data_IF_707524568685
#
_entry.id   IF_707524568685
#
_cell.length_a   1.000
_cell.length_b   1.000
_cell.length_c   1.000
_cell.angle_alpha   90.00
_cell.angle_beta   90.00
_cell.angle_gamma   90.00
#
_symmetry.space_group_name_H-M   'P 1'
#
loop_
_entity.id
_entity.type
_entity.pdbx_description
1 polymer ?
#
# COMPACT_ATOMS: atom_id res chain seq x y z
N UNK A 1 13.87 -1.53 -0.17
CA UNK A 1 12.43 -0.65 -0.10
C UNK A 1 11.42 -1.47 0.46
N UNK A 2 11.28 -0.73 1.39
CA UNK A 2 9.10 -1.80 2.00
C UNK A 2 8.41 -1.29 1.13
N UNK A 3 7.66 -2.42 1.15
CA UNK A 3 6.26 -2.73 0.21
C UNK A 3 5.42 -3.83 1.56
N UNK A 4 3.99 -3.23 0.96
CA UNK A 4 3.54 -3.92 1.32
C UNK A 4 2.40 -4.64 0.52
N UNK A 5 1.97 -6.19 0.85
CA UNK A 5 1.41 -6.72 -0.19
C UNK A 5 0.06 -6.83 0.21
N UNK A 6 -0.73 -6.99 -0.64
CA UNK A 6 -2.58 -7.09 -0.44
C UNK A 6 -3.29 -7.60 -1.14
N UNK A 7 -3.97 -8.64 -0.89
CA UNK A 7 -5.25 -9.11 -2.14
C UNK A 7 -5.88 -7.90 -2.92
N UNK A 8 -5.67 -8.81 -4.36
CA UNK A 8 -6.65 -7.63 -5.19
C UNK A 8 -7.81 -7.36 -4.91
N UNK A 9 -7.81 -5.81 -4.90
CA UNK A 9 -9.72 -5.24 -4.41
C UNK A 9 -10.34 -5.34 -6.10
N UNK A 10 -9.84 -5.20 -6.69
CA UNK A 10 -10.95 -5.36 -8.08
C UNK A 10 -9.92 -6.07 -9.11
N UNK A 11 -11.57 -6.98 -9.79
CA UNK A 11 -10.73 -8.08 -10.88
C UNK A 11 -11.92 -7.82 -12.21
N UNK A 12 -12.08 -6.84 -12.41
CA UNK A 12 -12.92 -6.29 -13.38
C UNK A 12 -12.10 -6.06 -14.95
N UNK A 13 -11.23 -6.07 -14.39
CA UNK A 13 -10.14 -5.25 -15.61
C UNK A 13 -9.43 -6.56 -15.92
N UNK A 14 -9.18 -7.89 -15.26
CA UNK A 14 -8.59 -9.13 -15.76
C UNK A 14 -8.38 -9.98 -17.30
N UNK A 15 -7.73 -9.50 -17.70
CA UNK A 15 -7.60 -10.78 -19.13
C UNK A 15 -8.21 -11.98 -19.18
N UNK A 16 -8.51 -12.27 -20.17
CA UNK A 16 -8.83 -14.01 -20.20
C UNK A 16 -7.28 -14.55 -20.57
N UNK A 17 -7.06 -15.94 -19.76
CA UNK A 17 -6.54 -17.06 -19.91
C UNK A 17 -5.43 -16.70 -21.43
N UNK A 18 -6.13 -16.51 -22.36
CA UNK A 18 -5.48 -16.76 -23.71
C UNK A 18 -5.30 -15.55 -24.38
N UNK A 19 -5.88 -14.49 -23.60
CA UNK A 19 -5.49 -12.74 -24.14
C UNK A 19 -3.82 -12.54 -23.55
N UNK A 20 -3.56 -13.96 -22.42
CA UNK A 20 -2.59 -13.44 -22.03
C UNK A 20 -0.92 -13.76 -22.51
N UNK A 21 0.01 -13.30 -22.11
CA UNK A 21 1.21 -13.90 -23.02
C UNK A 21 2.35 -14.39 -22.21
N UNK A 22 3.68 -15.19 -22.90
CA UNK A 22 4.48 -15.39 -22.54
C UNK A 22 5.50 -14.37 -21.72
N UNK A 23 6.00 -14.42 -20.70
CA UNK A 23 7.09 -12.72 -20.63
C UNK A 23 8.74 -13.04 -21.42
N UNK A 24 9.19 -11.95 -21.84
CA UNK A 24 10.04 -12.29 -22.28
C UNK A 24 11.14 -11.75 -21.59
N UNK A 25 10.89 -11.24 -20.37
CA UNK A 25 12.02 -10.71 -19.26
C UNK A 25 13.12 -12.14 -18.61
N UNK A 26 13.76 -11.55 -18.74
CA UNK A 26 15.41 -12.70 -17.92
C UNK A 26 15.99 -11.70 -17.00
N UNK A 27 15.27 -11.86 -15.79
CA UNK A 27 16.04 -11.00 -15.00
C UNK A 27 15.33 -11.48 -13.60
N UNK A 28 16.39 -11.76 -12.56
CA UNK A 28 15.69 -12.18 -11.27
C UNK A 28 15.24 -11.26 -10.11
N UNK A 29 14.09 -11.28 -9.49
CA UNK A 29 13.07 -10.98 -8.28
C UNK A 29 14.46 -9.30 -8.35
N UNK A 30 15.67 -9.50 -7.50
CA UNK A 30 15.81 -8.50 -6.86
C UNK A 30 15.95 -7.64 -7.82
N UNK A 31 16.33 -8.12 -8.70
CA UNK A 31 17.08 -6.94 -10.54
C UNK A 31 15.18 -6.39 -10.91
N UNK A 32 14.17 -6.87 -10.28
CA UNK A 32 12.88 -6.18 -10.81
C UNK A 32 12.93 -5.24 -9.60
N UNK A 33 12.75 -5.80 -8.22
CA UNK A 33 12.83 -4.91 -7.30
C UNK A 33 13.64 -3.71 -6.89
N UNK A 34 14.83 -3.86 -7.68
CA UNK A 34 15.49 -2.75 -7.49
C UNK A 34 15.25 -2.06 -8.66
N UNK A 35 14.68 -1.92 -9.53
CA UNK A 35 14.26 -1.44 -11.00
C UNK A 35 13.21 -0.46 -10.26
N UNK A 36 12.31 -1.30 -9.82
CA UNK A 36 10.94 -0.38 -9.31
C UNK A 36 11.43 0.47 -8.29
N UNK A 37 12.15 0.22 -7.20
CA UNK A 37 12.46 0.70 -6.14
C UNK A 37 13.44 2.23 -6.74
N UNK A 38 14.69 2.61 -7.83
CA UNK A 38 15.00 3.60 -8.58
C UNK A 38 14.05 4.15 -9.04
N UNK A 39 13.30 3.59 -9.76
CA UNK A 39 12.13 4.42 -10.45
C UNK A 39 10.79 5.07 -9.51
N UNK A 40 10.85 4.72 -8.67
CA UNK A 40 9.73 5.30 -6.96
C UNK A 40 10.87 6.49 -6.72
N UNK A 41 11.97 6.46 -6.29
CA UNK A 41 13.01 7.44 -6.36
C UNK A 41 12.75 8.40 -6.26
N UNK A 42 12.89 8.50 -8.17
CA UNK A 42 13.11 9.37 -9.29
C UNK A 42 11.65 10.36 -8.93
N UNK A 43 10.27 9.56 -8.80
CA UNK A 43 9.47 10.43 -8.58
C UNK A 43 9.09 10.67 -7.30
N UNK A 44 9.44 10.08 -6.43
CA UNK A 44 9.29 10.94 -4.75
C UNK A 44 8.35 9.99 -4.31
N UNK A 45 8.18 8.56 -4.32
CA UNK A 45 7.57 7.34 -4.49
C UNK A 45 7.25 7.34 -3.29
N UNK A 46 6.32 6.82 -2.26
CA UNK A 46 6.75 6.20 -1.42
C UNK A 46 4.95 5.26 -0.83
N UNK A 47 4.85 4.85 0.10
CA UNK A 47 3.78 3.94 0.26
C UNK A 47 3.22 3.20 -1.14
N UNK A 48 4.27 2.06 -1.18
CA UNK A 48 4.65 1.24 -2.33
C UNK A 48 3.51 0.19 -1.82
N UNK A 49 2.17 -0.21 -2.38
CA UNK A 49 1.10 -1.20 -2.23
C UNK A 49 1.30 -2.40 -3.63
N UNK A 50 1.39 -3.34 -3.41
CA UNK A 50 1.24 -4.19 -4.46
C UNK A 50 0.32 -4.91 -3.98
N UNK A 51 -0.56 -5.01 -4.90
CA UNK A 51 -1.95 -5.91 -4.82
C UNK A 51 -1.66 -7.30 -5.85
N UNK A 52 -2.16 -8.32 -5.02
CA UNK A 52 -1.82 -9.49 -5.92
C UNK A 52 -3.14 -10.05 -6.00
N UNK A 53 -3.52 -11.44 -6.87
CA UNK A 53 -5.04 -11.93 -6.10
C UNK A 53 -4.38 -13.61 -5.51
N UNK A 54 -4.42 -13.06 -4.12
CA UNK A 54 -4.05 -14.12 -3.37
C UNK A 54 -5.04 -14.11 -1.74
N UNK A 55 -5.01 -14.95 -1.28
CA UNK A 55 -5.76 -14.92 0.02
C UNK A 55 -5.28 -14.35 1.01
N UNK A 56 -6.03 -13.68 1.69
CA UNK A 56 -5.79 -12.95 2.86
C UNK A 56 -4.72 -14.05 3.98
N UNK A 57 -5.12 -15.23 4.21
CA UNK A 57 -4.10 -15.99 4.71
C UNK A 57 -2.74 -16.43 4.42
N UNK A 58 -2.61 -15.75 2.84
CA UNK A 58 -1.00 -16.23 2.76
C UNK A 58 -0.42 -15.09 3.00
N UNK A 59 -0.49 -13.94 3.32
CA UNK A 59 -0.04 -12.61 3.97
C UNK A 59 0.46 -13.19 4.74
N UNK A 60 1.97 -12.69 5.08
CA UNK A 60 2.31 -12.97 6.54
C UNK A 60 2.00 -11.72 7.59
N UNK A 61 2.01 -11.78 8.82
CA UNK A 61 1.68 -10.71 9.82
C UNK A 61 2.66 -8.78 9.45
N UNK A 62 3.75 -9.14 8.60
CA UNK A 62 4.49 -8.05 8.06
C UNK A 62 4.28 -7.61 7.00
N UNK A 63 2.95 -7.86 6.71
CA UNK A 63 2.27 -7.71 5.10
C UNK A 63 3.32 -8.16 3.98
N UNK A 64 4.03 -8.96 3.99
CA UNK A 64 4.62 -9.76 2.70
C UNK A 64 4.18 -10.96 2.78
N UNK A 65 4.26 -11.83 1.45
CA UNK A 65 4.16 -12.98 1.23
C UNK A 65 4.85 -14.09 1.89
N UNK A 66 3.91 -15.04 2.38
CA UNK A 66 4.77 -16.31 2.46
C UNK A 66 5.50 -16.98 0.94
N UNK A 67 6.47 -17.26 1.74
CA UNK A 67 7.31 -17.76 0.50
C UNK A 67 6.96 -18.94 -0.45
N UNK A 68 5.74 -20.02 -0.20
CA UNK A 68 5.06 -20.21 -0.66
C UNK A 68 3.44 -19.71 -1.41
N UNK A 69 3.04 -18.68 -1.00
CA UNK A 69 2.16 -18.06 -1.45
C UNK A 69 1.87 -17.94 -3.13
N UNK A 70 1.25 -18.65 -3.51
CA UNK A 70 1.05 -18.38 -5.32
C UNK A 70 -0.15 -17.59 -5.79
N UNK A 71 -0.81 -17.43 -6.67
CA UNK A 71 -1.85 -16.48 -6.74
C UNK A 71 -2.55 -17.37 -7.07
N UNK A 72 -4.29 -17.55 -6.42
CA UNK A 72 -5.08 -18.24 -6.72
C UNK A 72 -5.62 -18.40 -8.15
N UNK A 73 -6.28 -17.38 -8.41
CA UNK A 73 -6.87 -17.20 -9.88
C UNK A 73 -5.96 -17.00 -10.96
N UNK A 74 -5.14 -14.95 -10.51
CA UNK A 74 -5.00 -14.59 -12.15
C UNK A 74 -3.50 -14.34 -11.72
N UNK A 75 -2.48 -14.38 -12.45
CA UNK A 75 -0.70 -13.85 -11.93
C UNK A 75 -1.23 -11.92 -12.04
N UNK A 76 -2.17 -11.40 -11.97
CA UNK A 76 -2.24 -10.05 -12.11
C UNK A 76 -2.11 -9.27 -10.94
N UNK A 77 -1.56 -7.96 -11.27
CA UNK A 77 -0.83 -6.97 -10.28
C UNK A 77 -1.22 -5.46 -10.25
N UNK A 78 -1.33 -4.86 -8.75
CA UNK A 78 -2.00 -3.25 -8.95
C UNK A 78 -0.74 -2.58 -7.93
N UNK A 79 0.51 -2.08 -8.79
CA UNK A 79 1.56 -1.56 -7.97
C UNK A 79 0.71 0.51 -8.16
N UNK A 80 0.56 0.45 -6.67
CA UNK A 80 0.37 1.71 -6.13
C UNK A 80 0.67 2.03 -4.91
N UNK A 81 0.68 3.79 -5.48
CA UNK A 81 1.90 4.27 -4.20
C UNK A 81 1.60 6.08 -4.59
N UNK A 82 1.96 6.77 -3.31
CA UNK A 82 1.93 8.52 -3.58
C UNK A 82 3.30 8.46 -4.24
N UNK A 83 3.40 9.81 -4.96
CA UNK A 83 4.24 10.69 -5.52
C UNK A 83 4.02 11.97 -5.93
N UNK A 84 5.51 12.75 -6.33
CA UNK A 84 5.34 14.29 -6.30
C UNK A 84 3.97 14.48 -7.41
N UNK A 85 3.38 13.33 -8.15
CA UNK A 85 1.96 13.69 -9.11
C UNK A 85 1.43 13.46 -8.35
N UNK A 86 1.05 12.84 -7.26
CA UNK A 86 -0.42 12.67 -6.52
C UNK A 86 -0.11 11.12 -6.80
N UNK A 87 -1.57 10.49 -6.05
CA UNK A 87 -1.28 8.53 -6.19
C UNK A 87 -1.64 8.66 -7.51
N UNK A 88 -0.67 7.93 -7.81
CA UNK A 88 -0.70 6.96 -8.44
C UNK A 88 -1.03 5.23 -8.86
N UNK A 89 -1.55 4.82 -9.43
CA UNK A 89 -1.68 3.30 -9.74
C UNK A 89 -1.59 3.21 -10.96
N UNK A 90 -0.75 1.51 -10.95
CA UNK A 90 -0.69 0.77 -12.35
C UNK A 90 -0.88 -0.46 -12.36
N UNK A 91 -1.87 -1.28 -13.15
CA UNK A 91 -2.23 -2.43 -13.15
C UNK A 91 -1.60 -3.14 -14.15
N UNK A 92 -1.41 -4.43 -14.16
CA UNK A 92 -0.94 -5.76 -14.81
C UNK A 92 -0.70 -6.45 -15.05
N UNK A 93 -1.77 -7.25 -15.87
CA UNK A 93 -1.66 -8.98 -15.85
C UNK A 93 -1.56 -8.94 -17.49
N UNK A 94 -0.50 -9.25 -17.84
CA UNK A 94 -0.23 -9.15 -19.62
C UNK A 94 0.57 -10.32 -19.70
N UNK A 95 1.09 -11.22 -18.61
CA UNK A 95 1.87 -12.37 -18.47
C UNK A 95 1.36 -13.21 -17.51
N UNK A 96 0.71 -14.35 -18.53
CA UNK A 96 0.24 -16.14 -17.86
C UNK A 96 1.65 -16.88 -17.35
N UNK A 97 2.15 -16.70 -17.99
CA UNK A 97 3.71 -17.42 -17.85
C UNK A 97 5.19 -16.73 -17.80
N UNK A 98 6.04 -17.51 -17.06
CA UNK A 98 7.00 -17.08 -16.79
C UNK A 98 8.07 -17.12 -17.87
N UNK A 99 9.26 -16.39 -18.39
CA UNK A 99 10.33 -16.67 -19.19
C UNK A 99 10.97 -17.94 -18.98
N UNK A 100 11.66 -18.52 -19.76
CA UNK A 100 12.54 -19.52 -20.04
C UNK A 100 13.18 -19.31 -18.96
N UNK A 101 14.49 -19.65 -17.99
CA UNK A 101 14.89 -19.45 -17.63
C UNK A 101 14.87 -18.34 -16.31
N UNK A 102 14.21 -17.88 -16.35
CA UNK A 102 13.49 -17.02 -15.15
C UNK A 102 13.38 -17.64 -13.69
N UNK A 103 13.84 -16.87 -12.75
CA UNK A 103 13.49 -17.47 -11.37
C UNK A 103 12.21 -16.91 -10.64
N UNK A 104 11.82 -15.98 -11.96
CA UNK A 104 10.78 -15.55 -11.15
C UNK A 104 9.54 -16.20 -11.05
N UNK A 105 8.75 -15.51 -10.35
CA UNK A 105 7.14 -16.39 -10.44
C UNK A 105 6.19 -15.47 -11.12
N UNK A 106 5.09 -16.21 -11.97
CA UNK A 106 4.45 -14.92 -13.27
C UNK A 106 3.68 -13.73 -12.76
N UNK A 107 3.04 -13.70 -11.50
CA UNK A 107 3.16 -12.08 -10.69
C UNK A 107 4.35 -11.32 -11.00
N UNK A 108 5.23 -11.59 -10.55
CA UNK A 108 6.66 -10.84 -10.56
C UNK A 108 6.86 -10.55 -11.89
N UNK A 109 6.77 -11.53 -13.01
CA UNK A 109 6.87 -10.82 -14.57
C UNK A 109 5.69 -9.22 -14.43
N UNK A 110 4.68 -9.15 -14.05
CA UNK A 110 3.88 -8.07 -13.94
C UNK A 110 4.16 -6.96 -13.50
N UNK A 111 4.64 -7.33 -11.91
CA UNK A 111 5.23 -6.14 -11.62
C UNK A 111 6.49 -5.31 -12.41
N UNK A 112 7.51 -6.66 -13.05
CA UNK A 112 8.29 -5.97 -13.24
C UNK A 112 8.09 -5.33 -15.09
N UNK A 113 6.73 -5.02 -15.55
CA UNK A 113 6.26 -4.66 -16.26
C UNK A 113 6.14 -3.40 -16.02
N UNK A 114 5.30 -3.13 -14.81
CA UNK A 114 5.18 -1.92 -14.37
C UNK A 114 6.51 -1.10 -13.94
N UNK A 115 7.67 -1.85 -13.69
CA UNK A 115 8.92 -1.11 -13.34
C UNK A 115 9.20 -0.19 -14.59
N UNK A 116 9.05 -1.41 -15.74
CA UNK A 116 9.65 -1.36 -16.99
C UNK A 116 8.63 0.18 -17.81
N UNK A 117 7.20 0.30 -17.11
CA UNK A 117 6.50 1.16 -17.62
C UNK A 117 6.83 3.20 -16.81
N UNK A 118 7.42 2.62 -16.12
CA UNK A 118 7.66 3.80 -14.97
C UNK A 118 9.14 4.21 -15.76
N UNK A 119 10.04 3.64 -15.91
CA UNK A 119 11.49 4.12 -16.41
C UNK A 119 11.10 4.34 -17.92
N UNK A 120 10.12 4.17 -18.88
CA UNK A 120 9.97 4.14 -20.20
C UNK A 120 8.98 5.83 -19.77
N UNK A 121 7.88 6.19 -18.84
CA UNK A 121 7.57 7.36 -18.37
C UNK A 121 8.63 8.65 -17.96
N UNK A 122 9.73 8.00 -17.17
CA UNK A 122 10.94 8.70 -16.84
C UNK A 122 11.54 9.27 -18.26
N UNK A 123 11.56 7.97 -19.09
CA UNK A 123 13.05 8.46 -20.32
C UNK A 123 11.86 9.69 -21.40
N UNK A 124 10.96 9.63 -21.56
CA UNK A 124 10.11 10.93 -21.63
C UNK A 124 10.08 12.07 -21.49
N UNK A 125 10.09 12.28 -19.64
CA UNK A 125 10.34 13.61 -19.20
C UNK A 125 11.93 13.86 -19.51
N UNK A 126 12.86 12.67 -19.15
CA UNK A 126 14.43 12.82 -19.71
C UNK A 126 14.97 13.67 -20.80
N UNK A 127 13.90 12.98 -22.00
CA UNK A 127 14.31 13.42 -23.32
C UNK A 127 13.19 14.37 -23.42
N UNK A 128 12.74 15.19 -22.68
CA UNK A 128 11.86 16.48 -23.33
C UNK A 128 10.68 16.13 -24.25
N UNK A 129 10.49 14.90 -24.57
CA UNK A 129 9.36 14.71 -25.33
C UNK A 129 7.74 14.99 -24.71
N UNK A 130 7.52 15.17 -23.87
CA UNK A 130 6.13 15.86 -22.52
C UNK A 130 6.61 16.83 -21.68
N UNK A 131 6.01 17.55 -21.56
CA UNK A 131 5.90 18.48 -20.77
C UNK A 131 6.00 18.10 -19.10
N UNK A 132 6.47 18.57 -18.29
CA UNK A 132 6.76 17.95 -16.73
C UNK A 132 5.24 17.17 -16.30
N UNK A 133 5.51 16.07 -16.17
CA UNK A 133 4.59 14.99 -15.42
C UNK A 133 2.95 14.82 -16.62
N UNK A 134 2.91 15.65 -17.43
CA UNK A 134 1.94 15.00 -18.25
C UNK A 134 0.88 13.62 -18.12
N UNK A 135 2.51 12.85 -18.41
CA UNK A 135 2.42 11.47 -19.03
C UNK A 135 1.72 10.62 -17.50
N UNK A 136 2.19 11.03 -16.46
CA UNK A 136 1.56 10.64 -15.15
C UNK A 136 0.07 10.74 -15.38
N UNK A 137 -0.38 11.59 -15.54
CA UNK A 137 -2.26 11.81 -15.20
C UNK A 137 -3.09 10.87 -15.78
N UNK A 138 -3.00 9.98 -16.75
CA UNK A 138 -3.26 8.75 -16.95
C UNK A 138 -3.32 7.94 -16.25
N UNK A 139 -2.29 7.73 -15.00
CA UNK A 139 -2.31 6.75 -13.87
C UNK A 139 -2.95 7.40 -12.55
N UNK A 140 -3.24 8.59 -12.68
CA UNK A 140 -4.04 9.06 -11.21
C UNK A 140 -5.36 8.14 -11.19
N UNK A 141 -5.30 7.95 -10.05
CA UNK A 141 -7.07 7.79 -9.31
C UNK A 141 -7.89 8.55 -9.84
N UNK A 142 -8.55 8.68 -10.14
CA UNK A 142 -9.69 9.51 -11.00
C UNK A 142 -10.68 8.69 -9.99
N UNK A 143 -11.02 9.07 -8.51
CA UNK A 143 -12.13 8.49 -8.40
C UNK A 143 -13.45 7.83 -8.84
N UNK A 144 -13.52 6.81 -8.80
CA UNK A 144 -15.34 5.81 -8.65
C UNK A 144 -14.33 4.13 -8.67
N UNK A 145 -14.07 3.19 -7.50
CA UNK A 145 -13.85 2.17 -6.98
C UNK A 145 -13.57 2.42 -5.38
N UNK A 146 -13.78 1.40 -4.94
CA UNK A 146 -13.26 1.39 -3.61
C UNK A 146 -12.01 2.18 -3.40
N UNK A 147 -12.12 3.01 -2.53
CA UNK A 147 -10.86 3.89 -2.13
C UNK A 147 -9.69 2.97 -2.14
N UNK A 148 -8.36 3.24 -3.14
CA UNK A 148 -7.20 2.23 -2.19
C UNK A 148 -7.52 2.93 -0.73
N UNK A 149 -7.87 2.18 0.95
CA UNK A 149 -7.19 2.29 1.88
C UNK A 149 -6.10 2.28 2.31
N UNK A 150 -5.26 2.94 1.50
CA UNK A 150 -4.38 3.99 1.67
C UNK A 150 -4.77 4.73 2.70
N UNK A 151 -5.08 3.90 3.53
CA UNK A 151 -4.88 3.93 5.21
C UNK A 151 -2.83 5.01 5.18
N UNK A 152 -2.92 6.21 4.77
CA UNK A 152 -1.22 6.44 4.43
C UNK A 152 -0.46 5.94 5.58
N UNK A 153 0.30 5.44 4.99
CA UNK A 153 1.61 4.96 6.46
C UNK A 153 1.14 5.45 7.71
N UNK A 154 1.22 4.45 8.30
CA UNK A 154 0.47 4.85 9.79
C UNK A 154 2.28 5.20 10.22
N UNK A 155 2.28 6.45 10.61
CA UNK A 155 3.08 7.41 10.82
C UNK A 155 3.04 7.70 12.49
N UNK A 156 4.31 7.95 13.37
CA UNK A 156 3.48 7.86 14.85
C UNK A 156 2.83 8.94 15.16
N UNK A 157 2.58 10.12 14.64
CA UNK A 157 1.41 11.00 14.91
C UNK A 157 0.24 10.55 14.43
N UNK A 158 0.00 10.04 13.03
CA UNK A 158 -1.09 8.91 12.73
C UNK A 158 -1.82 8.28 13.07
N UNK A 159 -1.03 7.25 13.62
CA UNK A 159 -0.97 6.25 14.91
C UNK A 159 -1.66 6.68 16.48
N UNK A 160 -1.14 8.18 16.46
CA UNK A 160 -1.41 8.86 17.83
C UNK A 160 -2.59 9.10 17.59
N UNK A 161 -2.74 10.24 16.85
CA UNK A 161 -4.40 10.78 15.78
C UNK A 161 -5.89 9.42 16.06
N UNK A 162 -5.20 8.18 16.30
CA UNK A 162 -6.77 7.32 15.81
C UNK A 162 -6.87 7.31 17.21
N UNK A 163 -5.54 6.57 18.26
CA UNK A 163 -5.54 6.05 19.42
C UNK A 163 -6.11 7.42 20.40
N UNK A 164 -5.86 8.55 20.29
CA UNK A 164 -6.62 9.75 20.58
C UNK A 164 -7.82 9.95 20.62
N UNK A 165 -8.56 9.98 19.01
CA UNK A 165 -9.62 9.89 18.74
C UNK A 165 -10.54 8.91 19.47
N UNK A 166 -9.91 7.11 19.25
CA UNK A 166 -10.74 6.45 20.14
C UNK A 166 -10.74 6.60 21.53
N UNK A 167 -9.94 7.28 22.47
CA UNK A 167 -9.55 7.21 23.08
C UNK A 167 -11.14 8.05 24.35
N UNK A 168 -10.99 9.41 23.15
CA UNK A 168 -11.31 10.96 24.00
C UNK A 168 -12.88 10.76 23.15
N UNK A 169 -13.75 10.32 23.10
CA UNK A 169 -14.79 10.31 22.64
C UNK A 169 -15.71 11.59 22.15
N UNK A 170 -15.20 12.85 23.10
CA UNK A 170 -16.06 14.15 22.87
C UNK A 170 -15.29 15.61 23.49
N UNK A 171 -14.00 14.93 22.34
CA UNK A 171 -13.13 16.46 22.57
C UNK A 171 -13.29 17.29 21.80
N UNK A 172 -12.86 18.43 21.56
CA UNK A 172 -13.14 19.56 20.80
C UNK A 172 -12.14 19.37 19.51
N UNK A 173 -11.80 19.79 18.65
CA UNK A 173 -10.72 19.64 17.39
C UNK A 173 -9.32 19.84 18.03
N UNK A 174 -9.05 21.26 19.15
CA UNK A 174 -8.23 22.31 19.71
C UNK A 174 -7.90 21.08 20.42
N UNK A 175 -8.68 20.73 21.48
CA UNK A 175 -8.00 19.96 22.53
C UNK A 175 -7.57 18.54 21.61
N UNK A 176 -8.07 18.15 21.09
CA UNK A 176 -7.30 16.72 20.26
C UNK A 176 -6.04 16.23 19.59
N UNK A 177 -5.88 17.80 18.77
CA UNK A 177 -4.27 18.53 18.27
C UNK A 177 -3.70 18.13 19.92
N UNK A 178 -3.68 18.76 20.58
CA UNK A 178 -2.81 19.03 21.91
C UNK A 178 -3.00 17.83 22.23
N UNK A 179 -3.77 16.92 22.87
CA UNK A 179 -3.68 15.59 23.11
C UNK A 179 -2.74 14.39 22.18
N UNK A 180 -2.97 14.68 21.04
CA UNK A 180 -1.97 13.92 20.25
C UNK A 180 -0.51 14.26 20.29
N UNK A 181 0.13 15.29 20.46
CA UNK A 181 1.12 15.96 20.66
C UNK A 181 1.99 15.57 22.05
N UNK A 182 0.83 15.88 23.28
CA UNK A 182 0.93 15.15 24.56
C UNK A 182 0.89 13.66 24.68
N UNK A 183 0.65 13.35 23.78
CA UNK A 183 0.94 11.15 23.57
C UNK A 183 1.53 11.14 23.16
N UNK A 184 2.40 11.80 21.80
CA UNK A 184 3.84 12.10 21.53
C UNK A 184 5.23 12.36 22.35
N UNK A 185 4.88 13.31 23.12
CA UNK A 185 6.02 13.81 23.88
C UNK A 185 5.80 13.17 25.30
N UNK A 186 5.15 11.93 25.46
CA UNK A 186 4.85 10.90 26.47
C UNK A 186 4.49 11.94 27.55
N UNK A 187 4.12 12.92 27.75
CA UNK A 187 3.14 13.36 28.60
C UNK A 187 1.62 12.70 29.33
N UNK A 188 1.08 11.93 28.24
CA UNK A 188 0.49 11.12 28.29
C UNK A 188 0.62 9.54 28.39
N UNK A 189 0.18 9.02 29.57
CA UNK A 189 0.31 7.27 29.31
C UNK A 189 -0.33 6.61 28.83
N UNK A 190 1.13 5.86 27.81
CA UNK A 190 0.41 5.57 26.44
C UNK A 190 -0.35 4.01 26.84
N UNK A 191 -0.15 3.43 27.81
CA UNK A 191 -0.42 1.80 27.69
C UNK A 191 -2.66 2.51 28.36
N UNK A 192 -2.53 3.88 29.23
CA UNK A 192 -3.92 4.14 29.12
C UNK A 192 -4.23 4.49 28.08
N UNK A 193 -3.88 5.08 27.45
CA UNK A 193 -4.65 5.78 25.72
C UNK A 193 -4.98 4.72 25.08
N UNK A 194 -4.10 3.63 24.75
CA UNK A 194 -4.85 2.18 24.06
C UNK A 194 -5.05 1.85 24.35
N UNK A 195 -5.42 1.59 25.82
CA UNK A 195 -6.47 0.57 26.78
C UNK A 195 -7.90 0.86 26.78
N UNK A 196 -7.78 2.46 26.80
CA UNK A 196 -9.32 3.13 26.37
C UNK A 196 -10.09 3.58 25.05
N UNK A 197 -8.75 3.50 23.92
CA UNK A 197 -8.97 3.67 22.50
C UNK A 197 -9.46 2.23 22.34
N UNK A 198 -9.41 1.13 22.53
CA UNK A 198 -9.71 -0.69 22.53
C UNK A 198 -11.07 -0.31 23.00
N UNK A 199 -10.90 -0.38 24.58
CA UNK A 199 -12.23 -0.06 25.13
C UNK A 199 -13.91 0.55 24.55
N UNK A 200 -13.30 1.35 23.74
CA UNK A 200 -14.47 2.36 23.45
C UNK A 200 -15.24 1.81 21.69
N UNK A 201 -13.74 1.37 20.93
CA UNK A 201 -14.16 1.01 19.43
C UNK A 201 -13.94 -0.33 19.72
N UNK A 202 -14.20 -1.40 20.50
CA UNK A 202 -14.63 -2.82 20.59
C UNK A 202 -15.99 -2.96 19.99
N UNK A 203 -16.02 -3.78 18.97
CA UNK A 203 -17.35 -4.57 18.79
C UNK A 203 -18.63 -4.54 19.72
N UNK A 204 -17.96 -5.45 21.02
CA UNK A 204 -19.39 -5.28 21.84
C UNK A 204 -19.64 -4.42 22.79
N UNK A 205 -18.75 -3.27 22.55
CA UNK A 205 -19.11 -2.14 23.56
C UNK A 205 -18.95 -1.03 22.55
N UNK A 206 -18.93 -1.11 21.68
CA UNK A 206 -18.31 0.10 20.59
C UNK A 206 -19.59 1.09 21.38
N UNK A 207 -18.91 2.52 21.20
CA UNK A 207 -19.22 3.90 21.75
C UNK A 207 -19.98 4.26 20.61
N UNK A 208 -21.38 4.74 20.45
CA UNK A 208 -21.60 5.35 19.18
C UNK A 208 -20.83 6.68 18.85
N UNK A 209 -21.06 6.93 17.64
CA UNK A 209 -20.31 8.38 17.50
C UNK A 209 -18.74 8.36 17.01
N UNK A 210 -18.21 6.63 17.34
CA UNK A 210 -16.21 7.02 17.43
C UNK A 210 -16.23 6.88 15.63
N UNK A 211 -15.46 7.89 15.03
CA UNK A 211 -15.05 7.61 13.53
C UNK A 211 -13.52 6.91 13.60
N UNK A 212 -13.66 5.98 14.32
CA UNK A 212 -12.31 4.92 13.71
C UNK A 212 -13.22 3.63 14.42
N UNK A 213 -12.43 2.94 13.70
CA UNK A 213 -12.67 1.54 13.95
C UNK A 213 -11.61 0.57 14.85
N UNK A 214 -12.36 -0.42 15.59
CA UNK A 214 -11.23 -1.43 16.51
C UNK A 214 -9.99 -1.49 15.68
N UNK A 215 -9.95 -2.20 14.29
CA UNK A 215 -8.92 -2.38 13.88
C UNK A 215 -8.17 -1.61 13.32
N UNK A 216 -9.07 -0.23 13.02
CA UNK A 216 -7.70 1.16 12.95
C UNK A 216 -6.97 1.41 14.43
N UNK A 217 -7.54 0.98 15.46
CA UNK A 217 -6.78 1.35 16.63
C UNK A 217 -5.71 0.05 16.99
N UNK A 218 -6.19 -1.04 16.49
CA UNK A 218 -5.23 -2.70 16.87
C UNK A 218 -4.05 -1.90 16.15
N UNK A 219 -4.04 -1.97 14.62
CA UNK A 219 -3.00 -1.22 13.76
C UNK A 219 -2.10 0.21 14.45
N UNK A 220 -2.50 0.98 15.06
CA UNK A 220 -2.16 1.87 15.93
C UNK A 220 -1.19 1.50 16.77
N UNK A 221 -1.42 0.70 17.56
CA UNK A 221 -1.25 0.67 18.80
C UNK A 221 0.35 -0.84 18.51
N UNK A 222 -0.37 -1.24 17.50
CA UNK A 222 1.12 -2.20 17.01
C UNK A 222 2.25 -1.41 16.60
N UNK A 223 1.99 -0.40 15.79
CA UNK A 223 2.60 0.41 15.04
C UNK A 223 3.81 0.60 15.89
N UNK A 224 3.56 1.92 16.85
CA UNK A 224 4.47 2.63 17.94
C UNK A 224 4.74 1.20 19.21
N UNK A 225 4.48 0.43 18.68
CA UNK A 225 5.07 -1.07 19.71
C UNK A 225 6.57 -1.40 18.92
N UNK A 226 6.57 -1.27 17.82
CA UNK A 226 7.40 -2.02 16.72
C UNK A 226 8.75 -0.99 16.41
N UNK A 227 8.25 0.68 16.99
CA UNK A 227 9.28 1.71 16.96
C UNK A 227 10.25 1.97 18.29
N UNK A 228 10.33 0.81 18.82
CA UNK A 228 10.99 -0.01 19.95
C UNK A 228 12.83 -0.23 19.75
#
# INVERSE_FOLDING_TARGET
MRYTTRPLSDRTWLRADDERTRSQFKVSWSQASDLLERELEWIDGHDLVIEIDIREQDLRLDGMLRANAKPIGAPAVVVAFESQHGPLLYRSDAYGWGSWGSSMEVWQHNVYAVAKTLEALRAVDRYGAARSGEQYRGYRQIGRGPAIVTDAPMTARRAAEILVRGARVNTSERTREHDVDAFLDGDLDRDSVIRLAKRNTHPDTAWPGIPVSFDEVQRAAAHLRGER
#
